data_IF_682177493136
#
_entry.id   IF_682177493136
#
_cell.length_a   1.000
_cell.length_b   1.000
_cell.length_c   1.000
_cell.angle_alpha   90.00
_cell.angle_beta   90.00
_cell.angle_gamma   90.00
#
_symmetry.space_group_name_H-M   'P 1'
#
loop_
_entity.id
_entity.type
_entity.pdbx_description
1 polymer ?
#
# COMPACT_ATOMS: atom_id res chain seq x y z
N UNK A 1 -19.56 -71.76 -35.97
CA UNK A 1 -17.82 -71.12 -35.83
C UNK A 1 -18.44 -69.45 -35.14
N UNK A 2 -18.06 -69.28 -34.30
CA UNK A 2 -18.49 -67.87 -33.34
C UNK A 2 -17.38 -66.74 -33.43
N UNK A 3 -17.34 -66.03 -33.97
CA UNK A 3 -16.81 -64.50 -33.92
C UNK A 3 -17.15 -63.94 -32.65
N UNK A 4 -16.08 -63.92 -31.75
CA UNK A 4 -16.20 -62.71 -30.87
C UNK A 4 -15.70 -61.10 -31.00
N UNK A 5 -16.34 -60.60 -31.00
CA UNK A 5 -15.86 -58.47 -30.68
C UNK A 5 -16.15 -58.29 -29.74
N UNK A 6 -14.44 -57.67 -29.91
CA UNK A 6 -14.48 -57.27 -28.50
C UNK A 6 -14.63 -55.36 -28.68
N UNK A 7 -15.42 -54.75 -28.19
CA UNK A 7 -15.66 -53.53 -27.81
C UNK A 7 -14.77 -53.16 -26.81
N UNK A 8 -13.91 -52.13 -27.52
CA UNK A 8 -12.87 -51.46 -26.58
C UNK A 8 -13.70 -49.94 -26.18
N UNK A 9 -13.92 -50.06 -24.75
CA UNK A 9 -14.05 -48.63 -24.58
C UNK A 9 -12.81 -47.74 -24.07
N UNK A 10 -12.71 -47.27 -25.42
CA UNK A 10 -12.13 -45.55 -25.00
C UNK A 10 -12.25 -44.28 -23.46
N UNK A 11 -11.79 -44.39 -22.69
CA UNK A 11 -12.78 -43.56 -21.41
C UNK A 11 -11.35 -42.87 -22.25
N UNK A 12 -11.70 -41.46 -22.43
CA UNK A 12 -11.22 -40.57 -23.04
C UNK A 12 -11.14 -39.54 -21.76
N UNK A 13 -10.11 -39.16 -20.81
CA UNK A 13 -10.16 -37.92 -20.12
C UNK A 13 -9.70 -36.35 -20.55
N UNK A 14 -10.74 -36.00 -20.22
CA UNK A 14 -11.26 -34.77 -20.48
C UNK A 14 -10.24 -33.77 -19.17
N UNK A 15 -8.78 -33.45 -19.96
CA UNK A 15 -8.58 -32.45 -18.92
C UNK A 15 -8.86 -31.43 -19.50
N UNK A 16 -9.84 -30.67 -18.01
CA UNK A 16 -9.85 -29.25 -17.83
C UNK A 16 -8.54 -28.13 -18.00
N UNK A 17 -9.06 -27.28 -18.21
CA UNK A 17 -7.97 -26.32 -18.46
C UNK A 17 -7.96 -25.71 -17.02
N UNK A 18 -6.74 -26.22 -16.05
CA UNK A 18 -6.14 -25.47 -15.03
C UNK A 18 -6.36 -24.31 -14.84
N UNK A 19 -6.80 -23.24 -14.26
CA UNK A 19 -7.43 -21.76 -14.21
C UNK A 19 -6.27 -21.59 -13.29
N UNK A 20 -5.30 -21.07 -14.18
CA UNK A 20 -3.82 -20.47 -13.52
C UNK A 20 -4.28 -19.47 -13.11
N UNK A 21 -4.22 -19.58 -11.30
CA UNK A 21 -5.20 -18.19 -10.52
C UNK A 21 -3.46 -17.53 -10.85
N UNK A 22 -3.68 -16.06 -11.19
CA UNK A 22 -2.62 -15.15 -11.42
C UNK A 22 -2.79 -14.92 -10.05
N UNK A 23 -1.55 -15.14 -9.45
CA UNK A 23 -1.39 -13.81 -7.86
C UNK A 23 -1.16 -12.69 -8.91
N UNK A 24 -1.81 -11.70 -8.56
CA UNK A 24 -1.97 -10.50 -8.93
C UNK A 24 -0.78 -9.61 -7.89
N UNK A 25 -0.05 -8.81 -8.24
CA UNK A 25 0.94 -8.63 -7.49
C UNK A 25 0.16 -7.86 -6.62
N UNK A 26 0.90 -6.73 -5.70
CA UNK A 26 0.15 -5.49 -5.34
C UNK A 26 -0.24 -4.71 -6.12
N UNK A 27 -1.33 -3.79 -5.67
CA UNK A 27 -1.67 -3.02 -6.58
C UNK A 27 -1.29 -1.96 -6.41
N UNK A 28 -0.97 -0.79 -7.51
CA UNK A 28 -0.61 0.71 -7.17
C UNK A 28 -1.15 1.10 -6.80
N UNK A 29 -1.05 2.25 -5.65
CA UNK A 29 -1.84 4.03 -5.66
C UNK A 29 -0.93 4.42 -5.55
N UNK A 30 -1.67 5.86 -6.31
CA UNK A 30 -0.91 7.12 -6.31
C UNK A 30 -1.35 7.87 -5.05
N UNK A 31 -0.65 9.08 -4.86
CA UNK A 31 -1.37 10.05 -4.00
C UNK A 31 -2.50 10.83 -4.39
N UNK A 32 -2.24 10.89 -5.57
CA UNK A 32 -3.57 11.98 -6.19
C UNK A 32 -4.58 10.86 -6.03
N UNK A 33 -4.89 9.44 -5.89
CA UNK A 33 -5.55 8.20 -5.96
C UNK A 33 -6.20 8.20 -4.54
N UNK A 34 -5.25 8.93 -3.58
CA UNK A 34 -5.68 8.59 -1.81
C UNK A 34 -7.42 9.55 -1.88
N UNK A 35 -7.01 10.33 -2.51
CA UNK A 35 -8.64 11.57 -1.80
C UNK A 35 -9.57 11.58 -3.00
N UNK A 36 -10.40 12.16 -2.37
CA UNK A 36 -12.39 11.79 -3.52
C UNK A 36 -12.22 13.65 -3.32
N UNK A 37 -13.06 13.92 -3.60
CA UNK A 37 -13.56 15.51 -3.97
C UNK A 37 -13.73 16.10 -2.55
N UNK A 38 -13.00 17.18 -2.67
CA UNK A 38 -13.31 17.93 -1.06
C UNK A 38 -15.01 18.18 -0.68
N UNK A 39 -15.46 18.38 0.21
CA UNK A 39 -16.66 18.50 0.49
C UNK A 39 -16.81 19.28 1.84
N UNK A 40 -17.99 19.79 1.77
CA UNK A 40 -18.47 20.63 3.25
C UNK A 40 -18.30 19.69 4.45
N UNK A 41 -18.27 18.25 4.49
CA UNK A 41 -18.08 17.37 5.64
C UNK A 41 -16.39 17.46 5.36
N UNK A 42 -15.72 18.25 5.09
CA UNK A 42 -14.30 18.02 5.00
C UNK A 42 -13.28 17.07 3.78
N UNK A 43 -12.69 16.07 4.03
CA UNK A 43 -11.74 15.42 2.84
C UNK A 43 -12.02 14.12 2.77
N UNK A 44 -12.78 13.11 1.69
CA UNK A 44 -12.83 11.88 1.73
C UNK A 44 -11.65 11.36 0.94
N UNK A 45 -11.94 9.88 1.93
CA UNK A 45 -10.94 8.88 0.79
C UNK A 45 -11.83 8.40 -0.70
N UNK A 46 -10.83 8.74 -1.96
CA UNK A 46 -11.14 8.17 -2.89
C UNK A 46 -12.12 6.63 -2.81
N UNK A 47 -12.84 6.28 -4.37
CA UNK A 47 -12.96 5.32 -3.90
C UNK A 47 -12.08 4.27 -4.22
N UNK A 48 -11.16 4.42 -5.10
CA UNK A 48 -9.71 3.54 -4.92
C UNK A 48 -9.68 3.45 -4.01
N UNK A 49 -8.93 4.58 -3.29
CA UNK A 49 -8.30 4.18 -2.06
C UNK A 49 -9.44 3.33 -1.19
N UNK A 50 -10.94 3.34 -0.55
CA UNK A 50 -11.84 3.04 -0.04
C UNK A 50 -11.69 1.34 -0.24
N UNK A 51 -11.32 1.00 -1.91
CA UNK A 51 -11.53 -0.76 -2.75
C UNK A 51 -10.09 -1.29 -1.89
N UNK A 52 -8.98 -0.57 -1.83
CA UNK A 52 -7.37 -0.85 -1.74
C UNK A 52 -7.34 -1.31 -0.23
N UNK A 53 -8.31 -0.40 0.86
CA UNK A 53 -8.20 -0.69 2.09
C UNK A 53 -8.01 -2.02 2.40
N UNK A 54 -6.82 -2.02 3.49
CA UNK A 54 -6.96 -4.03 4.10
C UNK A 54 -6.04 -4.66 3.01
N UNK A 55 -5.65 -4.16 1.90
CA UNK A 55 -5.05 -4.91 0.60
C UNK A 55 -3.43 -4.36 0.49
N UNK A 56 -3.06 -4.99 0.21
CA UNK A 56 -1.21 -5.30 -0.19
C UNK A 56 -1.37 -3.70 -1.27
N UNK A 57 -0.46 -3.15 -0.93
CA UNK A 57 -0.50 -2.47 -2.20
C UNK A 57 1.15 -1.79 -2.70
N UNK A 58 1.14 -0.92 -3.52
CA UNK A 58 2.48 -0.13 -3.69
C UNK A 58 2.21 1.15 -3.79
N UNK A 59 3.25 2.05 -3.00
CA UNK A 59 3.09 3.55 -3.36
C UNK A 59 4.57 4.13 -3.65
N UNK A 60 4.32 5.09 -4.57
CA UNK A 60 6.12 5.82 -4.68
C UNK A 60 5.70 7.10 -3.74
N UNK A 61 7.08 7.71 -2.98
CA UNK A 61 6.93 9.17 -2.94
C UNK A 61 8.26 9.39 -2.30
N UNK A 62 8.43 10.36 -1.69
CA UNK A 62 9.70 11.11 -1.31
C UNK A 62 9.70 10.77 0.33
N UNK A 63 10.92 10.45 1.02
CA UNK A 63 10.84 10.53 2.39
C UNK A 63 10.88 11.71 3.14
N UNK A 64 10.13 12.29 3.82
CA UNK A 64 10.47 13.39 4.37
C UNK A 64 11.14 13.23 5.38
N UNK A 65 12.02 14.33 6.25
CA UNK A 65 13.03 14.19 7.85
C UNK A 65 12.38 13.73 8.98
N UNK A 66 12.65 12.42 9.03
CA UNK A 66 12.18 12.47 10.25
C UNK A 66 11.89 13.16 11.62
N UNK A 67 10.93 12.64 12.08
CA UNK A 67 10.43 13.76 12.86
C UNK A 67 10.99 13.99 14.39
N UNK A 68 11.72 12.47 14.72
CA UNK A 68 13.00 12.30 15.81
C UNK A 68 13.36 10.96 15.19
N UNK A 69 14.56 10.77 15.47
CA UNK A 69 15.47 9.87 15.43
C UNK A 69 15.27 8.55 15.57
N UNK A 70 14.31 8.15 16.50
CA UNK A 70 13.90 6.78 17.02
C UNK A 70 12.64 6.52 16.75
N UNK A 71 12.04 7.11 15.68
CA UNK A 71 10.28 7.10 14.94
C UNK A 71 10.87 5.58 14.26
N UNK A 72 9.72 4.88 14.99
CA UNK A 72 9.30 3.34 14.32
C UNK A 72 8.08 3.80 12.98
N UNK A 73 8.58 4.77 12.22
CA UNK A 73 7.93 5.24 11.19
C UNK A 73 8.38 6.42 10.31
N UNK A 74 7.95 6.24 9.07
CA UNK A 74 8.61 7.85 8.18
C UNK A 74 6.85 8.40 7.53
N UNK A 75 7.22 9.11 7.03
CA UNK A 75 6.37 10.55 6.18
C UNK A 75 6.67 10.28 4.99
N UNK A 76 5.72 9.75 3.95
CA UNK A 76 6.19 9.69 2.32
C UNK A 76 5.60 10.88 1.99
N UNK A 77 5.81 11.66 1.25
CA UNK A 77 5.20 12.34 0.35
C UNK A 77 5.40 11.97 -1.17
N UNK A 78 4.26 13.21 -1.94
CA UNK A 78 4.08 13.07 -3.01
C UNK A 78 5.07 14.07 -3.80
N UNK A 79 5.78 14.82 -3.09
CA UNK A 79 6.95 15.75 -3.62
C UNK A 79 8.34 15.85 -2.49
N UNK A 80 9.46 15.69 -3.34
CA UNK A 80 10.49 16.36 -1.74
C UNK A 80 10.42 17.51 -1.09
N UNK A 81 10.38 17.11 0.45
CA UNK A 81 10.11 18.46 1.15
C UNK A 81 11.56 18.53 1.99
N UNK A 82 11.70 19.83 2.43
CA UNK A 82 12.96 19.89 2.94
C UNK A 82 12.32 20.28 4.68
N UNK A 83 11.69 20.21 4.98
CA UNK A 83 11.35 20.82 6.29
C UNK A 83 10.21 19.54 6.52
N UNK A 84 10.11 19.35 8.19
CA UNK A 84 9.01 18.36 8.05
C UNK A 84 7.43 18.78 8.27
N UNK A 85 6.47 18.43 7.16
CA UNK A 85 5.01 19.21 7.12
C UNK A 85 3.75 19.28 8.10
N UNK A 86 4.94 18.31 9.47
CA UNK A 86 3.75 18.13 10.53
C UNK A 86 3.78 18.48 11.48
N UNK A 87 4.81 20.16 11.53
CA UNK A 87 4.69 20.56 12.94
C UNK A 87 3.84 21.66 13.59
N UNK A 88 2.86 21.07 12.83
CA UNK A 88 1.02 21.83 12.64
C UNK A 88 -0.11 20.96 13.20
N UNK A 89 -1.05 21.08 13.52
CA UNK A 89 -2.17 20.39 14.21
C UNK A 89 -2.91 19.63 13.16
N UNK A 90 -3.50 18.91 13.92
CA UNK A 90 -4.41 17.62 13.56
C UNK A 90 -5.35 17.72 12.22
N UNK A 91 -5.75 19.28 12.35
CA UNK A 91 -7.20 19.59 11.43
C UNK A 91 -6.29 20.07 9.60
N UNK A 92 -4.83 20.01 9.87
CA UNK A 92 -4.54 20.32 8.73
C UNK A 92 -3.55 18.96 7.52
N UNK A 93 -4.79 17.98 7.94
CA UNK A 93 -3.56 16.73 6.97
C UNK A 93 -3.70 17.03 5.75
N UNK A 94 -2.05 16.94 4.95
CA UNK A 94 -2.05 17.08 3.41
C UNK A 94 -2.70 15.79 2.86
N UNK A 95 -3.17 16.00 1.48
CA UNK A 95 -3.44 15.43 1.06
C UNK A 95 -2.70 14.60 0.17
N UNK A 96 -1.11 14.86 0.58
CA UNK A 96 -0.33 14.21 -0.50
C UNK A 96 0.81 13.79 0.50
N UNK A 97 0.70 12.67 1.60
CA UNK A 97 1.19 12.69 2.43
C UNK A 97 0.51 10.96 2.87
N UNK A 98 1.27 9.91 3.21
CA UNK A 98 0.71 8.71 3.93
C UNK A 98 1.92 8.35 4.73
N UNK A 99 1.65 7.66 5.93
CA UNK A 99 2.76 7.24 7.12
C UNK A 99 2.79 6.00 7.11
N UNK A 100 4.32 5.79 7.03
CA UNK A 100 4.50 4.45 6.45
C UNK A 100 5.13 3.59 8.06
N UNK A 101 4.54 2.26 8.36
CA UNK A 101 5.05 1.97 9.66
C UNK A 101 5.64 0.35 8.92
N UNK A 102 7.31 0.52 9.22
CA UNK A 102 7.55 -0.91 8.79
C UNK A 102 7.41 -1.92 9.27
N UNK A 103 7.47 -2.93 9.12
CA UNK A 103 7.57 -4.23 9.48
C UNK A 103 8.48 -4.69 10.44
N UNK A 104 8.24 -5.27 11.50
CA UNK A 104 9.35 -5.46 12.55
C UNK A 104 10.89 -6.00 11.92
N UNK A 105 11.56 -5.39 12.34
CA UNK A 105 13.23 -5.81 11.74
C UNK A 105 13.10 -4.40 10.61
N UNK A 106 12.28 -4.38 9.83
CA UNK A 106 12.53 -3.28 8.73
C UNK A 106 13.62 -2.36 8.84
N UNK A 107 14.88 -1.83 7.97
CA UNK A 107 15.22 -1.01 7.96
C UNK A 107 14.53 0.57 6.88
N UNK A 108 14.92 1.89 7.54
CA UNK A 108 14.50 2.66 6.87
C UNK A 108 15.46 2.73 5.66
N UNK A 109 15.57 2.78 4.47
CA UNK A 109 16.69 3.13 3.56
C UNK A 109 16.72 4.58 3.58
N UNK A 110 16.81 5.85 4.54
CA UNK A 110 17.34 6.85 4.24
C UNK A 110 18.01 7.36 3.61
N UNK A 111 18.62 8.26 2.80
CA UNK A 111 19.19 8.59 2.49
C UNK A 111 19.33 9.94 1.95
N UNK A 112 18.60 10.71 1.55
CA UNK A 112 18.38 12.07 1.31
C UNK A 112 16.56 12.34 0.83
N UNK A 113 16.45 13.62 1.45
CA UNK A 113 14.64 14.10 0.99
C UNK A 113 14.58 13.99 -0.73
N UNK A 114 15.21 13.52 -1.71
CA UNK A 114 15.26 14.11 -3.02
C UNK A 114 15.19 12.34 -3.38
N UNK A 115 15.46 11.30 -2.45
CA UNK A 115 15.33 10.17 -3.65
C UNK A 115 14.17 9.57 -3.44
N UNK A 116 13.93 9.05 -4.79
CA UNK A 116 12.23 8.06 -4.43
C UNK A 116 12.37 6.56 -3.94
N UNK A 117 11.29 6.53 -3.21
CA UNK A 117 11.36 5.56 -2.75
C UNK A 117 10.32 4.87 -3.11
N UNK A 118 9.80 3.23 -3.18
CA UNK A 118 9.09 2.64 -3.21
C UNK A 118 8.52 1.78 -1.76
N UNK A 119 7.42 1.94 -1.81
CA UNK A 119 7.06 1.18 -0.27
C UNK A 119 5.56 0.45 -0.52
N UNK A 120 6.13 -0.66 -0.08
CA UNK A 120 5.03 -1.99 -0.46
C UNK A 120 4.56 -2.36 1.35
N UNK A 121 3.15 -2.73 1.20
CA UNK A 121 3.09 -2.73 2.43
C UNK A 121 1.17 -2.73 2.64
N UNK A 122 0.40 -2.85 3.52
CA UNK A 122 -1.02 -2.86 3.52
C UNK A 122 -1.49 -1.55 3.52
N UNK A 123 -2.34 -1.17 3.00
CA UNK A 123 -2.75 0.05 3.09
C UNK A 123 -4.26 0.42 4.74
N UNK A 124 -4.09 1.21 5.14
CA UNK A 124 -4.44 1.91 6.02
C UNK A 124 -5.54 2.72 5.81
N UNK A 125 -6.89 3.29 6.27
CA UNK A 125 -7.29 4.51 6.16
C UNK A 125 -8.01 4.44 7.46
N UNK A 126 -8.54 6.28 7.41
CA UNK A 126 -9.15 6.58 9.00
C UNK A 126 -8.13 6.94 9.50
N UNK A 127 -8.51 7.97 10.49
CA UNK A 127 -7.60 8.63 11.79
C UNK A 127 -7.13 7.90 12.88
N UNK A 128 -6.04 7.88 12.95
CA UNK A 128 -5.18 6.75 14.36
C UNK A 128 -4.11 7.77 14.91
N UNK A 129 -4.27 7.39 15.75
CA UNK A 129 -2.91 8.28 17.20
C UNK A 129 -1.99 7.46 17.10
N UNK A 130 -1.08 7.91 17.03
CA UNK A 130 0.81 6.79 16.94
C UNK A 130 0.63 7.04 19.07
N UNK A 131 0.55 5.83 19.46
CA UNK A 131 0.90 6.16 21.15
C UNK A 131 2.06 6.28 21.89
N UNK A 132 3.13 6.32 20.53
CA UNK A 132 4.58 6.81 21.26
C UNK A 132 5.00 7.68 21.06
N UNK A 133 4.70 9.11 19.74
CA UNK A 133 4.60 9.99 19.25
C UNK A 133 3.37 11.31 19.69
N UNK A 134 2.13 10.20 19.55
CA UNK A 134 1.16 11.57 19.72
C UNK A 134 0.49 11.76 18.32
N UNK A 135 1.34 11.48 17.31
CA UNK A 135 1.19 11.78 16.00
C UNK A 135 -0.34 11.31 15.52
N UNK A 136 -0.95 11.81 15.02
CA UNK A 136 -2.23 11.80 14.23
C UNK A 136 -2.42 11.48 12.53
N UNK A 137 -2.82 10.47 11.95
CA UNK A 137 -2.60 9.74 10.78
C UNK A 137 -3.68 9.72 10.18
N UNK A 138 -4.07 9.73 8.99
CA UNK A 138 -5.35 9.53 8.32
C UNK A 138 -5.12 8.70 6.86
N UNK A 139 -3.85 8.36 6.36
CA UNK A 139 -3.16 7.11 5.47
C UNK A 139 -2.21 6.70 5.67
N UNK A 140 -2.28 5.09 5.85
CA UNK A 140 -0.87 4.50 6.59
C UNK A 140 -0.63 3.61 5.52
N UNK A 141 0.72 3.26 5.70
CA UNK A 141 1.04 1.49 4.73
C UNK A 141 1.99 0.78 6.16
N UNK A 142 0.81 0.13 6.23
CA UNK A 142 1.60 -0.99 7.44
C UNK A 142 2.03 -2.13 7.01
N UNK A 143 2.92 -3.22 7.87
CA UNK A 143 3.49 -3.91 7.28
C UNK A 143 4.71 -3.97 6.78
N UNK A 144 4.78 -2.61 6.49
CA UNK A 144 5.77 -1.67 5.24
C UNK A 144 7.04 -2.53 4.80
N UNK A 145 7.50 -2.71 3.52
CA UNK A 145 8.79 -2.83 3.50
C UNK A 145 9.12 -1.47 2.19
N UNK A 146 10.06 -0.66 2.22
CA UNK A 146 10.63 0.03 1.64
C UNK A 146 11.99 0.27 0.45
N UNK A 147 12.21 0.47 -0.24
CA UNK A 147 13.44 0.28 -0.87
C UNK A 147 13.39 1.68 -2.12
N UNK A 148 14.35 2.12 -2.29
CA UNK A 148 14.61 2.99 -3.91
C UNK A 148 14.15 2.68 -4.74
N UNK A 149 13.24 3.47 -5.62
CA UNK A 149 12.79 3.32 -6.46
C UNK A 149 13.77 3.30 -7.81
#
# INVERSE_FOLDING_TARGET
MAGLALLGLACGLLAGPAARSSIAGPDQIRFAELYGAFSPLGLSFSEVALRLRGKAVVIRGYMAPPLKPDATFFVLTSQPVSLCPFCQSDADWPQDIAVVYLRKGGTVPFRTSSDLVEVWGVLELGSKTDPATGFVSQVRVVEATARRA
#
